data_IF_276129021395
#
_entry.id   IF_276129021395
#
_cell.length_a   1.000
_cell.length_b   1.000
_cell.length_c   1.000
_cell.angle_alpha   90.00
_cell.angle_beta   90.00
_cell.angle_gamma   90.00
#
_symmetry.space_group_name_H-M   'P 1'
#
loop_
_entity.id
_entity.type
_entity.pdbx_description
1 polymer ?
#
# COMPACT_ATOMS: atom_id res chain seq x y z
N UNK A 1 -0.28 -9.06 -19.66
CA UNK A 1 -1.45 -8.19 -19.29
C UNK A 1 -1.43 -7.80 -17.99
N UNK A 2 -2.13 -7.08 -17.32
CA UNK A 2 -1.51 -6.86 -15.59
C UNK A 2 -3.14 -5.42 -15.22
N UNK A 3 -2.80 -4.11 -15.46
CA UNK A 3 -3.70 -3.25 -15.02
C UNK A 3 -4.55 -3.09 -15.88
N UNK A 4 -4.60 -3.12 -17.08
CA UNK A 4 -5.32 -3.56 -18.13
C UNK A 4 -6.47 -4.71 -17.86
N UNK A 5 -5.89 -5.43 -17.82
CA UNK A 5 -6.53 -6.80 -17.15
C UNK A 5 -7.78 -6.89 -15.66
N UNK A 6 -7.16 -6.10 -15.06
CA UNK A 6 -8.03 -5.19 -13.70
C UNK A 6 -8.92 -4.24 -13.91
N UNK A 7 -8.71 -3.52 -14.95
CA UNK A 7 -9.77 -2.98 -15.43
C UNK A 7 -10.67 -3.39 -16.77
N UNK A 8 -10.58 -4.02 -16.96
CA UNK A 8 -11.62 -4.91 -18.14
C UNK A 8 -12.79 -6.15 -17.24
N UNK A 9 -11.91 -6.59 -15.93
CA UNK A 9 -12.72 -7.32 -14.89
C UNK A 9 -13.57 -6.34 -14.26
N UNK A 10 -13.35 -5.23 -13.95
CA UNK A 10 -14.40 -4.67 -12.86
C UNK A 10 -15.63 -4.55 -13.54
N UNK A 11 -16.41 -4.65 -12.99
CA UNK A 11 -18.41 -4.57 -13.51
C UNK A 11 -18.89 -3.34 -13.73
N UNK A 12 -19.97 -3.22 -14.26
CA UNK A 12 -20.08 -2.25 -14.40
C UNK A 12 -20.33 -0.58 -13.40
N UNK A 13 -21.00 -1.42 -12.34
CA UNK A 13 -21.49 -0.97 -10.68
C UNK A 13 -20.79 -0.30 -10.14
N UNK A 14 -19.39 -0.91 -10.69
CA UNK A 14 -17.56 -0.27 -10.06
C UNK A 14 -17.01 0.60 -11.58
N UNK A 15 -18.00 0.88 -12.22
CA UNK A 15 -17.31 2.41 -13.56
C UNK A 15 -16.07 3.54 -12.76
N UNK A 16 -16.70 4.10 -11.60
CA UNK A 16 -15.60 4.95 -10.98
C UNK A 16 -14.38 4.78 -10.48
N UNK A 17 -14.45 3.08 -10.16
CA UNK A 17 -13.01 2.77 -9.68
C UNK A 17 -12.31 2.24 -10.69
N UNK A 18 -12.87 2.03 -12.07
CA UNK A 18 -12.08 1.79 -13.43
C UNK A 18 -11.79 2.60 -13.70
N UNK A 19 -12.21 3.94 -13.97
CA UNK A 19 -11.73 5.15 -14.17
C UNK A 19 -10.67 5.61 -13.16
N UNK A 20 -10.92 5.86 -12.21
CA UNK A 20 -9.75 5.74 -11.09
C UNK A 20 -8.03 5.22 -11.17
N UNK A 21 -8.25 3.68 -11.08
CA UNK A 21 -7.43 3.06 -11.52
C UNK A 21 -6.38 3.79 -12.73
N UNK A 22 -7.31 3.22 -14.01
CA UNK A 22 -6.89 4.46 -15.05
C UNK A 22 -6.21 5.50 -15.05
N UNK A 23 -6.91 6.59 -14.15
CA UNK A 23 -5.81 7.87 -14.10
C UNK A 23 -4.99 7.48 -12.84
N UNK A 24 -5.36 6.94 -12.08
CA UNK A 24 -3.88 6.91 -11.15
C UNK A 24 -2.84 6.21 -11.51
N UNK A 25 -2.64 5.40 -12.17
CA UNK A 25 -1.61 4.18 -12.51
C UNK A 25 -0.78 5.51 -13.67
N UNK A 26 -0.91 6.47 -14.31
CA UNK A 26 -0.40 7.79 -14.85
C UNK A 26 -0.57 8.62 -14.11
N UNK A 27 -0.13 8.86 -12.65
CA UNK A 27 0.20 9.89 -11.97
C UNK A 27 1.42 10.30 -12.08
N UNK A 28 2.10 11.95 -12.31
CA UNK A 28 2.84 12.44 -12.40
C UNK A 28 3.32 13.10 -10.98
N UNK A 29 2.69 12.93 -9.92
CA UNK A 29 3.35 13.30 -8.50
C UNK A 29 3.76 12.67 -7.63
N UNK A 30 3.88 11.31 -8.27
CA UNK A 30 4.90 10.33 -7.45
C UNK A 30 6.39 9.92 -9.11
N UNK A 31 7.29 9.62 -8.36
CA UNK A 31 7.89 8.90 -9.38
C UNK A 31 7.56 7.28 -9.66
N UNK A 32 8.24 6.62 -10.83
CA UNK A 32 7.92 5.55 -11.09
C UNK A 32 7.88 4.38 -9.90
N UNK A 33 9.20 4.37 -9.36
CA UNK A 33 9.33 3.63 -8.44
C UNK A 33 8.27 4.25 -7.47
N UNK A 34 7.94 5.12 -6.87
CA UNK A 34 7.11 5.24 -5.43
C UNK A 34 5.58 5.04 -5.80
N UNK A 35 5.17 5.09 -7.53
CA UNK A 35 3.81 4.72 -7.75
C UNK A 35 3.65 3.01 -8.29
N UNK A 36 4.35 2.44 -8.75
CA UNK A 36 4.96 1.02 -8.41
C UNK A 36 4.98 0.56 -7.37
N UNK A 37 5.37 0.91 -6.70
CA UNK A 37 6.20 0.50 -5.07
C UNK A 37 4.73 0.35 -4.31
N UNK A 38 4.21 1.55 -4.52
CA UNK A 38 2.96 1.79 -3.82
C UNK A 38 1.82 1.13 -3.88
N UNK A 39 1.44 0.69 -5.79
CA UNK A 39 0.55 -0.10 -6.34
C UNK A 39 0.79 -1.61 -5.50
N UNK A 40 2.27 -1.85 -5.67
CA UNK A 40 2.39 -3.30 -5.17
C UNK A 40 2.23 -3.76 -3.73
N UNK A 41 2.43 -2.60 -2.82
CA UNK A 41 2.19 -2.81 -1.49
C UNK A 41 1.01 -2.80 -1.05
N UNK A 42 0.06 -1.78 -1.78
CA UNK A 42 -1.14 -1.93 -1.43
C UNK A 42 -2.10 -2.54 -1.63
N UNK A 43 -1.91 -3.48 -3.15
CA UNK A 43 -2.22 -4.47 -3.44
C UNK A 43 -1.90 -5.74 -2.80
N UNK A 44 -0.66 -5.68 -2.14
CA UNK A 44 -1.37 -7.11 -1.02
C UNK A 44 -1.24 -6.57 0.23
N UNK A 45 -1.43 -5.59 0.51
CA UNK A 45 -2.13 -5.34 1.76
C UNK A 45 -3.76 -5.14 1.52
N UNK A 46 -4.79 -5.30 0.57
CA UNK A 46 -5.97 -6.00 0.09
C UNK A 46 -6.18 -7.02 0.18
N UNK A 47 -5.20 -8.39 0.25
CA UNK A 47 -5.28 -9.45 0.16
C UNK A 47 -6.31 -10.15 -0.71
N UNK A 48 -6.42 -9.71 -2.35
CA UNK A 48 -7.36 -10.26 -3.33
C UNK A 48 -5.90 -9.96 -3.93
N UNK A 49 -5.81 -12.12 -4.64
CA UNK A 49 -4.72 -12.27 -4.88
C UNK A 49 -5.19 -12.31 -6.52
N UNK A 50 -5.89 -12.13 -7.11
CA UNK A 50 -5.99 -11.64 -9.02
C UNK A 50 -5.31 -9.90 -8.99
N UNK A 51 -5.53 -8.99 -7.43
CA UNK A 51 -5.16 -7.86 -8.03
C UNK A 51 -3.60 -7.77 -7.51
N UNK A 52 -3.19 -8.35 -6.71
CA UNK A 52 -2.02 -8.59 -6.17
C UNK A 52 -1.20 -9.13 -7.79
N UNK A 53 -1.54 -10.43 -8.36
CA UNK A 53 -0.90 -10.86 -9.37
C UNK A 53 -0.46 -10.04 -10.52
N UNK A 54 -2.13 -9.28 -11.37
CA UNK A 54 -2.03 -8.57 -12.30
C UNK A 54 -1.45 -7.37 -12.28
N UNK A 55 -1.13 -6.65 -10.65
CA UNK A 55 -0.30 -5.70 -10.59
C UNK A 55 1.26 -6.04 -10.33
N UNK A 56 1.57 -7.11 -9.91
CA UNK A 56 2.72 -7.65 -9.83
C UNK A 56 3.27 -7.53 -11.19
N UNK A 57 2.26 -8.42 -12.44
CA UNK A 57 2.94 -8.49 -13.75
C UNK A 57 3.43 -7.21 -14.12
N UNK A 58 2.18 -6.11 -14.16
CA UNK A 58 2.92 -5.07 -14.80
C UNK A 58 4.54 -4.14 -13.89
N UNK A 59 4.43 -4.40 -12.54
CA UNK A 59 5.16 -4.03 -11.68
C UNK A 59 6.46 -4.09 -11.91
N UNK A 60 6.94 -5.52 -12.45
CA UNK A 60 8.37 -6.21 -12.80
C UNK A 60 8.73 -6.04 -14.08
N UNK A 61 8.10 -5.00 -14.97
CA UNK A 61 8.80 -4.33 -15.92
C UNK A 61 9.35 -2.86 -15.51
N UNK A 62 9.04 -2.65 -14.17
CA UNK A 62 9.03 -1.11 -13.83
C UNK A 62 10.36 -0.80 -12.64
N UNK A 63 10.16 -1.77 -11.23
CA UNK A 63 10.67 -2.20 -10.10
C UNK A 63 11.76 -2.84 -10.37
N UNK A 64 12.73 -2.59 -9.51
CA UNK A 64 14.05 -3.70 -9.65
C UNK A 64 13.45 -5.12 -9.06
N UNK A 65 13.90 -6.18 -8.89
CA UNK A 65 14.13 -7.14 -8.03
C UNK A 65 13.67 -6.86 -6.31
N UNK A 66 14.85 -5.93 -5.91
CA UNK A 66 14.84 -5.26 -4.82
C UNK A 66 13.54 -3.99 -4.66
N UNK A 67 13.28 -3.61 -5.15
CA UNK A 67 12.52 -2.40 -4.73
C UNK A 67 10.99 -3.65 -4.72
N UNK A 68 10.73 -4.05 -5.63
CA UNK A 68 9.12 -4.97 -5.56
C UNK A 68 9.51 -5.92 -4.25
N UNK A 69 10.77 -6.60 -3.68
CA UNK A 69 10.67 -7.39 -2.59
C UNK A 69 10.58 -6.17 -1.70
N UNK A 70 10.90 -4.88 -1.57
CA UNK A 70 11.15 -3.82 -0.26
C UNK A 70 9.64 -3.51 -0.25
N UNK A 71 8.61 -3.37 -1.64
CA UNK A 71 7.24 -2.90 -1.71
C UNK A 71 6.56 -3.98 -0.91
N UNK A 72 6.59 -5.53 -0.98
CA UNK A 72 6.12 -6.62 -0.48
C UNK A 72 6.60 -6.66 1.12
N UNK A 73 7.48 -6.40 1.34
CA UNK A 73 8.44 -6.12 3.13
C UNK A 73 7.49 -5.09 3.57
N UNK A 74 7.23 -4.29 2.80
CA UNK A 74 6.60 -3.17 3.32
C UNK A 74 5.05 -3.53 3.40
N UNK A 75 4.43 -4.13 3.01
CA UNK A 75 3.20 -4.82 3.13
C UNK A 75 3.06 -5.83 4.30
N UNK A 76 3.96 -6.54 4.55
CA UNK A 76 3.91 -7.60 5.61
C UNK A 76 4.52 -7.11 6.83
N UNK A 77 4.97 -5.98 6.90
CA UNK A 77 5.87 -5.61 7.97
C UNK A 77 4.69 -4.73 8.88
N UNK A 78 4.21 -3.83 8.02
CA UNK A 78 2.70 -3.40 8.33
C UNK A 78 1.58 -4.00 8.76
N UNK A 79 1.28 -5.17 7.95
CA UNK A 79 0.75 -6.11 8.57
C UNK A 79 0.56 -6.28 10.27
N UNK A 80 2.07 -6.76 10.79
CA UNK A 80 2.30 -6.86 12.17
C UNK A 80 2.16 -5.39 13.46
N UNK A 81 2.78 -4.80 12.41
CA UNK A 81 3.18 -2.89 13.07
C UNK A 81 2.05 -2.35 13.15
N UNK A 82 1.09 -2.51 12.25
CA UNK A 82 -0.56 -1.66 12.36
C UNK A 82 -1.04 -2.35 12.99
N UNK A 83 -1.05 -3.56 13.28
CA UNK A 83 -1.96 -4.60 14.44
C UNK A 83 -1.54 -4.03 15.59
N UNK A 84 -0.36 -4.23 16.27
CA UNK A 84 0.61 -3.99 17.50
C UNK A 84 0.12 -2.28 17.94
N UNK A 85 0.31 -1.72 16.82
CA UNK A 85 0.75 -0.35 17.83
C UNK A 85 -1.02 0.59 17.69
N UNK A 86 -1.36 -0.10 16.84
CA UNK A 86 -3.13 0.42 16.87
C UNK A 86 -3.91 0.26 17.64
N UNK A 87 -3.56 -1.24 18.58
CA UNK A 87 -4.00 -1.99 19.59
C UNK A 87 -4.01 -1.01 20.98
N UNK A 88 -1.94 -0.58 20.92
CA UNK A 88 -1.71 -0.07 21.71
C UNK A 88 -2.15 1.12 22.05
N UNK A 89 -2.24 1.87 21.34
CA UNK A 89 -2.55 3.57 21.24
C UNK A 89 -4.04 3.40 21.97
N UNK A 90 -5.34 2.01 21.28
CA UNK A 90 -6.47 1.89 21.38
C UNK A 90 -6.88 1.60 23.09
N UNK A 91 -5.33 1.25 23.78
CA UNK A 91 -5.10 0.76 25.66
C UNK A 91 -4.80 2.32 26.11
N UNK A 92 -4.91 3.53 25.33
CA UNK A 92 -4.68 4.74 26.34
C UNK A 92 -3.24 4.78 26.51
N UNK A 93 -1.80 4.45 26.21
CA UNK A 93 -0.31 4.59 26.63
C UNK A 93 -0.50 3.17 27.58
N UNK A 94 -1.36 2.67 28.26
CA UNK A 94 -1.45 1.31 29.65
C UNK A 94 -0.27 0.52 29.26
N UNK A 95 0.23 0.19 27.91
CA UNK A 95 1.57 -0.79 28.02
C UNK A 95 2.82 0.02 27.31
N UNK A 96 2.98 1.28 27.40
CA UNK A 96 3.62 2.00 26.91
C UNK A 96 5.50 1.97 27.27
N UNK A 97 5.14 1.44 28.81
CA UNK A 97 6.32 0.60 29.57
C UNK A 97 6.71 -0.23 28.79
N UNK A 98 6.21 -1.46 28.41
CA UNK A 98 6.36 -2.36 28.21
C UNK A 98 7.37 -2.57 27.01
N UNK A 99 8.14 -2.70 26.65
CA UNK A 99 9.28 -2.98 25.23
C UNK A 99 8.71 -3.95 24.43
N UNK A 100 8.15 -3.42 23.26
CA UNK A 100 7.59 -4.31 22.38
C UNK A 100 8.09 -5.75 21.82
N UNK A 101 8.97 -5.70 21.84
CA UNK A 101 10.12 -7.30 21.30
C UNK A 101 9.87 -7.50 20.25
N UNK A 102 9.28 -6.43 19.59
CA UNK A 102 9.42 -7.40 17.62
C UNK A 102 10.16 -7.04 16.77
N UNK A 103 11.02 -7.67 16.24
CA UNK A 103 11.63 -7.41 14.79
C UNK A 103 11.41 -6.61 14.18
N UNK A 104 11.88 -5.47 13.56
CA UNK A 104 11.61 -4.67 12.32
C UNK A 104 13.04 -4.18 11.43
N UNK A 105 13.64 -4.85 11.46
CA UNK A 105 15.11 -4.32 10.72
C UNK A 105 14.62 -4.06 9.38
N UNK A 106 13.86 -4.46 8.47
CA UNK A 106 13.15 -4.06 7.01
C UNK A 106 13.21 -2.74 7.28
N UNK A 107 12.49 -2.26 8.56
CA UNK A 107 12.27 -0.87 8.07
C UNK A 107 13.46 0.31 8.15
N UNK A 108 14.63 -0.10 9.41
CA UNK A 108 15.95 0.69 9.32
C UNK A 108 16.81 0.14 7.60
N UNK A 109 16.26 -1.32 7.49
CA UNK A 109 17.68 -1.71 6.01
C UNK A 109 16.19 -1.99 5.13
N UNK A 110 15.72 -1.09 4.15
CA UNK A 110 14.60 -1.62 3.22
C UNK A 110 15.37 -1.76 2.47
N UNK A 111 16.88 -1.48 1.45
CA UNK A 111 16.94 -2.43 0.45
C UNK A 111 16.86 -1.06 -0.26
N UNK A 112 16.40 0.23 -0.46
CA UNK A 112 15.99 1.22 -0.94
C UNK A 112 15.93 2.36 -0.57
N UNK A 113 15.86 3.56 -1.11
CA UNK A 113 15.63 4.98 -0.56
C UNK A 113 14.75 4.62 0.63
N UNK A 114 14.89 4.98 1.51
CA UNK A 114 14.25 5.33 3.06
C UNK A 114 13.16 5.65 2.78
N UNK A 115 13.09 7.37 1.83
CA UNK A 115 11.70 8.31 1.90
C UNK A 115 10.83 7.09 1.00
N UNK A 116 11.11 6.51 -0.28
CA UNK A 116 10.09 5.59 -0.56
C UNK A 116 9.54 4.25 0.23
N UNK A 117 9.91 3.12 1.28
CA UNK A 117 10.27 2.39 2.27
C UNK A 117 8.76 3.02 3.02
N UNK A 118 9.02 4.30 3.49
CA UNK A 118 8.05 4.69 4.67
C UNK A 118 6.69 5.19 3.61
N UNK A 119 6.97 5.65 2.46
CA UNK A 119 5.81 5.98 1.73
C UNK A 119 5.09 5.04 1.46
N UNK A 120 5.37 3.75 1.27
CA UNK A 120 4.40 2.53 1.06
C UNK A 120 4.04 1.76 2.43
N UNK A 121 4.92 2.22 3.63
CA UNK A 121 4.47 2.02 4.93
C UNK A 121 3.39 2.85 5.12
N UNK A 122 3.43 4.29 4.66
CA UNK A 122 2.44 4.85 4.92
C UNK A 122 1.01 4.34 4.04
N UNK A 123 1.24 4.05 3.11
CA UNK A 123 0.21 4.15 2.34
C UNK A 123 -0.80 2.14 2.69
N UNK A 124 0.32 1.69 2.94
CA UNK A 124 -0.21 0.34 3.70
C UNK A 124 -1.57 0.58 5.34
N UNK A 125 -0.66 1.30 5.66
CA UNK A 125 -0.97 2.10 7.09
C UNK A 125 -2.48 2.38 7.05
N UNK A 126 -2.95 3.50 5.69
CA UNK A 126 -4.30 4.05 5.38
C UNK A 126 -4.74 2.52 4.90
N UNK A 127 -4.50 1.45 4.53
CA UNK A 127 -5.51 0.49 4.28
C UNK A 127 -5.99 -0.20 5.71
N UNK A 128 -4.63 -0.60 6.04
CA UNK A 128 -4.75 -1.40 7.76
C UNK A 128 -6.04 -0.65 8.69
N UNK A 129 -5.85 1.01 8.57
CA UNK A 129 -6.40 1.95 9.77
C UNK A 129 -5.48 2.06 10.71
N UNK A 130 -4.09 2.03 10.87
CA UNK A 130 -3.27 2.60 12.10
C UNK A 130 -3.28 3.79 12.09
N UNK A 131 -3.35 4.81 13.17
CA UNK A 131 -3.25 6.30 13.33
C UNK A 131 -2.07 6.77 13.68
N UNK A 132 -1.36 6.17 14.46
CA UNK A 132 -0.32 5.89 14.81
C UNK A 132 0.95 5.42 14.01
N UNK A 133 1.16 4.65 13.28
CA UNK A 133 1.85 4.08 11.98
C UNK A 133 1.84 5.29 11.14
N UNK A 134 0.54 5.68 10.67
CA UNK A 134 0.26 6.83 9.73
C UNK A 134 1.47 8.05 10.05
N UNK A 135 1.10 8.94 11.49
CA UNK A 135 1.26 9.46 12.64
C UNK A 135 3.01 9.61 11.90
N UNK A 136 3.60 8.73 12.40
CA UNK A 136 4.95 8.20 12.23
C UNK A 136 5.67 8.04 11.36
N UNK A 137 4.76 7.41 9.55
CA UNK A 137 5.51 7.46 8.20
C UNK A 137 5.55 8.80 8.16
N UNK A 138 4.03 9.67 8.36
CA UNK A 138 4.20 11.34 7.65
C UNK A 138 5.68 11.83 8.16
N UNK A 139 5.64 11.67 9.60
CA UNK A 139 6.72 12.61 10.19
C UNK A 139 8.08 12.33 9.22
N UNK A 140 8.31 10.55 9.14
CA UNK A 140 9.70 10.52 8.72
C UNK A 140 9.28 10.85 7.46
N UNK A 141 8.65 10.94 6.11
CA UNK A 141 8.09 11.26 5.19
C UNK A 141 8.90 12.77 5.34
N UNK A 142 8.10 13.78 5.76
CA UNK A 142 8.23 15.14 5.88
C UNK A 142 9.65 15.68 6.43
N UNK A 143 9.97 15.37 7.17
CA UNK A 143 11.52 15.04 7.43
C UNK A 143 12.83 14.85 6.70
N UNK A 144 12.39 13.95 5.63
CA UNK A 144 13.02 13.55 4.36
C UNK A 144 12.40 14.49 3.00
N UNK A 145 12.05 15.38 3.37
CA UNK A 145 11.24 16.79 2.54
C UNK A 145 10.62 16.23 1.28
N UNK A 146 10.00 14.97 1.85
CA UNK A 146 8.82 14.27 0.61
C UNK A 146 7.22 15.24 0.64
N UNK A 147 6.48 15.90 -0.61
CA UNK A 147 5.85 16.96 -0.91
C UNK A 147 4.34 16.35 0.04
N UNK A 148 3.78 17.05 0.34
CA UNK A 148 2.48 16.80 0.87
C UNK A 148 1.73 16.40 -0.59
N UNK A 149 1.67 17.12 -1.50
CA UNK A 149 1.07 16.26 -2.12
C UNK A 149 1.69 14.66 -2.90
N UNK A 150 2.68 14.74 -2.93
CA UNK A 150 3.21 13.23 -3.49
C UNK A 150 2.78 12.19 -2.20
N UNK A 151 2.73 12.62 -0.74
CA UNK A 151 2.10 11.36 0.20
C UNK A 151 0.83 11.65 0.64
N UNK A 152 -0.13 12.51 -0.03
CA UNK A 152 -1.64 12.56 -0.49
C UNK A 152 -1.77 11.54 -1.63
N UNK A 153 -0.63 11.45 -2.62
CA UNK A 153 -1.23 10.98 -4.05
C UNK A 153 -0.85 9.18 -3.81
N UNK A 154 -0.03 8.60 -2.78
CA UNK A 154 0.03 7.63 -2.01
C UNK A 154 -1.35 7.25 -1.64
N UNK A 155 -1.64 8.07 -0.69
CA UNK A 155 -3.14 7.62 0.02
C UNK A 155 -4.48 7.73 -0.74
N UNK A 156 -3.98 8.61 -2.28
CA UNK A 156 -5.54 8.10 -3.56
C UNK A 156 -4.91 6.91 -3.84
N UNK A 157 -3.82 6.67 -4.02
CA UNK A 157 -3.47 5.13 -4.52
C UNK A 157 -3.81 4.24 -3.60
N UNK A 158 -4.12 4.00 -2.61
CA UNK A 158 -3.93 3.06 -1.24
C UNK A 158 -5.50 2.70 -1.43
N UNK A 159 -6.54 4.10 -1.65
CA UNK A 159 -7.82 4.39 -1.53
C UNK A 159 -8.40 3.74 -2.51
N UNK A 160 -8.31 3.88 -3.75
CA UNK A 160 -8.36 3.28 -5.19
C UNK A 160 -7.97 2.19 -5.23
N UNK A 161 -7.11 1.42 -5.00
CA UNK A 161 -6.75 0.01 -5.10
C UNK A 161 -7.09 -1.03 -4.01
N UNK A 162 -7.92 -0.09 -2.77
CA UNK A 162 -9.10 -0.65 -1.57
C UNK A 162 -10.36 -1.10 -2.34
N UNK A 163 -10.59 0.24 -3.32
CA UNK A 163 -12.06 0.26 -3.55
C UNK A 163 -11.94 -1.41 -5.01
N UNK A 164 -10.64 -1.09 -5.93
CA UNK A 164 -10.50 -1.85 -6.86
C UNK A 164 -10.80 -3.17 -6.20
N UNK A 165 -10.21 -4.25 -5.52
CA UNK A 165 -10.16 -4.87 -4.74
C UNK A 165 -11.23 -5.34 -4.15
N UNK A 166 -12.00 -4.99 -3.73
CA UNK A 166 -13.17 -5.10 -3.00
C UNK A 166 -14.17 -5.52 -4.30
N UNK A 167 -14.21 -4.63 -5.36
CA UNK A 167 -14.84 -4.75 -6.50
C UNK A 167 -14.34 -5.76 -7.24
N UNK A 168 -13.02 -6.51 -7.17
CA UNK A 168 -13.05 -7.81 -7.94
C UNK A 168 -13.53 -9.54 -6.84
N UNK A 169 -13.27 -8.86 -5.59
CA UNK A 169 -13.26 -9.79 -4.60
C UNK A 169 -15.21 -9.89 -4.55
N UNK A 170 -15.77 -9.17 -4.89
CA UNK A 170 -17.33 -9.26 -4.64
C UNK A 170 -17.46 -9.68 -6.06
N UNK A 171 -16.84 -9.69 -7.34
CA UNK A 171 -17.00 -10.27 -8.86
C UNK A 171 -17.08 -11.48 -9.12
N UNK A 172 -15.59 -11.80 -8.11
CA UNK A 172 -15.31 -13.27 -7.97
C UNK A 172 -16.07 -14.45 -6.88
N UNK A 173 -16.76 -13.76 -5.86
CA UNK A 173 -17.85 -14.24 -5.24
C UNK A 173 -18.76 -14.58 -5.51
N UNK A 174 -19.47 -13.90 -6.44
CA UNK A 174 -20.94 -13.70 -7.59
C UNK A 174 -20.40 -14.74 -8.99
N UNK A 175 -19.07 -15.13 -9.78
CA UNK A 175 -18.85 -16.05 -10.54
C UNK A 175 -19.84 -17.18 -10.41
N UNK A 176 -20.48 -17.70 -11.09
CA UNK A 176 -20.68 -18.79 -11.50
C UNK A 176 -19.86 -19.97 -10.77
N UNK A 177 -19.49 -21.23 -10.26
CA UNK A 177 -19.12 -21.98 -10.25
C UNK A 177 -18.25 -23.14 -11.47
#
# INVERSE_FOLDING_TARGET
MGIDAVKEALPEYAKDLKLNLGSIVRSTELTEQQLWGTLVATAAATKSERLLREVSEDALDVLSEEAYHAALGAAAIMGMTNVFYRTKYQLEGRYDDLRAGLRMNIIANPGVAKADFELWSLAVSAINGCAQCLTAHEDELRKAEVSRTAIFEAIRVASIVSGVAQALLTTQALAPA
#
